data_IF_029774876097
#
_entry.id   IF_029774876097
#
_cell.length_a   1.000
_cell.length_b   1.000
_cell.length_c   1.000
_cell.angle_alpha   90.00
_cell.angle_beta   90.00
_cell.angle_gamma   90.00
#
_symmetry.space_group_name_H-M   'P 1'
#
loop_
_entity.id
_entity.type
_entity.pdbx_description
1 polymer ?
#
# COMPACT_ATOMS: atom_id res chain seq x y z
N UNK A 1 5.93 -0.92 6.24
CA UNK A 1 4.70 -1.77 5.55
C UNK A 1 4.36 -3.25 5.39
N UNK A 2 5.57 -3.65 4.48
CA UNK A 2 5.57 -5.12 4.47
C UNK A 2 6.46 -5.76 5.43
N UNK A 3 5.95 -5.65 6.65
CA UNK A 3 6.45 -6.52 7.79
C UNK A 3 5.80 -8.05 7.85
N UNK A 4 6.26 -8.39 9.02
CA UNK A 4 6.33 -9.99 9.27
C UNK A 4 4.34 -10.21 8.93
N UNK A 5 3.57 -9.60 9.49
CA UNK A 5 2.28 -9.32 9.84
C UNK A 5 1.39 -9.39 8.72
N UNK A 6 1.93 -8.72 7.47
CA UNK A 6 1.71 -8.30 6.01
C UNK A 6 2.01 -9.39 5.29
N UNK A 7 2.82 -10.15 5.30
CA UNK A 7 3.18 -11.63 5.05
C UNK A 7 3.13 -12.92 5.20
N UNK A 8 3.24 -13.47 6.43
CA UNK A 8 3.02 -14.52 6.81
C UNK A 8 1.88 -14.52 8.25
N UNK A 9 1.18 -13.39 8.75
CA UNK A 9 0.87 -13.34 9.68
C UNK A 9 -1.41 -13.14 9.62
N UNK A 10 -0.89 -11.67 9.65
CA UNK A 10 -2.52 -10.97 9.27
C UNK A 10 -3.23 -11.87 8.50
N UNK A 11 -2.80 -11.79 7.03
CA UNK A 11 -3.45 -11.95 5.28
C UNK A 11 -3.23 -13.47 5.13
N UNK A 12 -3.00 -14.50 6.25
CA UNK A 12 -3.14 -15.79 6.56
C UNK A 12 -4.25 -15.91 7.21
N UNK A 13 -4.13 -15.42 8.71
CA UNK A 13 -5.40 -15.25 9.38
C UNK A 13 -6.89 -14.62 8.33
N UNK A 14 -6.76 -13.76 7.83
CA UNK A 14 -7.99 -13.24 7.12
C UNK A 14 -8.02 -14.21 6.29
N UNK A 15 -7.27 -14.66 5.20
CA UNK A 15 -7.52 -15.52 4.56
C UNK A 15 -8.53 -17.27 4.70
N UNK A 16 -8.23 -17.10 6.35
CA UNK A 16 -8.64 -18.72 6.91
C UNK A 16 -7.71 -19.20 6.63
N UNK A 17 -6.21 -19.46 6.64
CA UNK A 17 -5.33 -20.68 6.39
C UNK A 17 -5.11 -21.08 7.81
N UNK A 18 -5.46 -20.45 9.24
CA UNK A 18 -5.01 -20.85 10.16
C UNK A 18 -6.33 -21.07 11.27
N UNK A 19 -6.16 -21.86 12.30
CA UNK A 19 -7.47 -22.19 13.06
C UNK A 19 -6.22 -21.28 14.59
N UNK A 20 -6.97 -20.13 15.01
CA UNK A 20 -6.43 -19.19 15.71
C UNK A 20 -6.79 -19.24 17.09
N UNK A 21 -7.77 -20.36 17.24
CA UNK A 21 -8.70 -20.77 18.94
C UNK A 21 -7.44 -22.00 19.26
N UNK A 22 -7.15 -22.15 18.33
CA UNK A 22 -5.62 -23.78 18.82
C UNK A 22 -4.25 -23.15 19.27
N UNK A 23 -4.20 -21.36 18.94
CA UNK A 23 -2.87 -20.73 19.44
C UNK A 23 -3.23 -20.75 21.10
N UNK A 24 -1.35 -21.43 21.18
CA UNK A 24 -1.35 -21.09 22.53
C UNK A 24 -1.46 -19.41 23.42
N UNK A 25 -2.47 -19.37 24.53
CA UNK A 25 -2.81 -17.87 25.09
C UNK A 25 -1.12 -17.14 24.75
N UNK A 26 0.22 -17.40 25.32
CA UNK A 26 1.02 -17.18 25.49
C UNK A 26 1.95 -16.25 23.68
N UNK A 27 1.26 -16.67 22.53
CA UNK A 27 1.29 -16.93 21.54
C UNK A 27 1.54 -15.18 21.03
N UNK A 28 2.36 -14.16 20.87
CA UNK A 28 2.88 -13.01 20.31
C UNK A 28 1.72 -12.67 19.36
N UNK A 29 0.90 -11.65 19.62
CA UNK A 29 -0.26 -11.25 18.44
C UNK A 29 -1.41 -12.07 18.63
N UNK A 30 -1.45 -13.08 19.63
CA UNK A 30 -2.95 -13.56 19.46
C UNK A 30 -4.13 -13.00 19.56
N UNK A 31 -4.47 -11.81 20.23
CA UNK A 31 -5.45 -11.23 20.43
C UNK A 31 -5.83 -10.50 18.79
N UNK A 32 -4.79 -9.95 17.69
CA UNK A 32 -5.25 -8.82 16.95
C UNK A 32 -5.74 -10.39 16.60
N UNK A 33 -5.24 -11.69 15.95
CA UNK A 33 -5.48 -12.47 15.05
C UNK A 33 -6.84 -12.85 15.23
N UNK A 34 -7.11 -12.87 16.76
CA UNK A 34 -8.72 -13.32 17.30
C UNK A 34 -9.60 -12.78 16.41
N UNK A 35 -9.01 -10.93 16.58
CA UNK A 35 -9.86 -9.96 15.97
C UNK A 35 -10.14 -10.21 14.35
N UNK A 36 -8.88 -10.76 13.30
CA UNK A 36 -8.89 -11.12 12.49
C UNK A 36 -10.03 -11.94 11.52
N UNK A 37 -9.29 -13.50 12.57
CA UNK A 37 -10.09 -14.34 11.78
C UNK A 37 -11.08 -13.94 12.44
N UNK A 38 -11.95 -13.46 13.20
CA UNK A 38 -13.79 -13.09 12.88
C UNK A 38 -14.31 -11.96 12.21
N UNK A 39 -13.36 -10.87 11.70
CA UNK A 39 -13.12 -9.89 10.71
C UNK A 39 -13.89 -9.13 11.56
N UNK A 40 -13.21 -8.94 13.00
CA UNK A 40 -13.82 -7.81 14.17
C UNK A 40 -12.71 -6.95 13.63
N UNK A 41 -12.89 -5.78 12.79
CA UNK A 41 -12.22 -4.88 12.69
C UNK A 41 -12.44 -3.48 13.86
N UNK A 42 -13.28 -3.57 14.71
CA UNK A 42 -13.62 -2.71 15.85
C UNK A 42 -12.86 -3.36 17.26
N UNK A 43 -12.34 -4.30 17.01
CA UNK A 43 -11.23 -5.52 17.80
C UNK A 43 -10.29 -4.32 18.49
N UNK A 44 -9.88 -3.90 19.06
CA UNK A 44 -9.10 -3.10 19.88
C UNK A 44 -7.20 -2.95 19.81
N UNK A 45 -7.11 -4.11 19.44
CA UNK A 45 -5.66 -4.65 18.97
C UNK A 45 -5.81 -4.96 17.32
N UNK A 46 -6.33 -5.47 17.04
CA UNK A 46 -6.39 -5.71 15.47
C UNK A 46 -6.67 -3.89 14.46
N UNK A 47 -7.83 -3.18 15.16
CA UNK A 47 -8.12 -2.04 14.30
C UNK A 47 -6.84 -1.31 14.02
N UNK A 48 -5.83 -0.77 14.89
CA UNK A 48 -4.70 -0.22 15.23
C UNK A 48 -3.81 -1.06 13.49
N UNK A 49 -3.55 -2.28 13.20
CA UNK A 49 -3.05 -2.89 12.20
C UNK A 49 -3.58 -1.99 10.76
N UNK A 50 -5.00 -1.99 10.33
CA UNK A 50 -5.06 -1.47 8.82
C UNK A 50 -4.59 -0.30 9.11
N UNK A 51 -4.47 0.82 9.96
CA UNK A 51 -4.66 2.07 10.58
C UNK A 51 -2.68 2.62 10.43
N UNK A 52 -2.35 1.23 10.97
CA UNK A 52 -0.56 1.40 10.35
C UNK A 52 -0.42 1.31 9.37
N UNK A 53 -1.06 -0.20 8.68
CA UNK A 53 -0.77 0.17 7.59
C UNK A 53 -1.19 0.89 6.22
N UNK A 54 -2.34 2.12 6.67
CA UNK A 54 -2.52 2.48 5.64
C UNK A 54 -1.42 4.16 6.07
N UNK A 55 -1.45 4.11 7.05
CA UNK A 55 -0.09 5.24 6.99
C UNK A 55 1.31 4.99 6.41
N UNK A 56 1.55 4.03 7.37
CA UNK A 56 3.08 3.89 6.12
C UNK A 56 3.14 3.54 4.47
N UNK A 57 1.63 2.92 4.64
CA UNK A 57 1.74 2.40 2.65
C UNK A 57 1.53 3.81 2.23
N UNK A 58 0.74 5.08 2.56
CA UNK A 58 1.04 6.63 2.08
C UNK A 58 1.98 7.13 2.52
N UNK A 59 3.02 7.17 3.59
CA UNK A 59 4.20 7.61 3.91
C UNK A 59 4.91 7.83 2.99
N UNK A 60 4.97 5.73 2.63
CA UNK A 60 6.16 5.14 1.31
C UNK A 60 5.55 6.04 0.55
N UNK A 61 4.25 5.88 -0.41
CA UNK A 61 4.05 6.64 -1.62
C UNK A 61 4.42 8.05 -1.70
N UNK A 62 4.28 8.67 -0.28
CA UNK A 62 5.01 10.68 -0.47
C UNK A 62 6.12 10.23 -0.78
N UNK A 63 7.20 9.49 0.14
CA UNK A 63 8.77 9.44 -0.02
C UNK A 63 8.61 9.05 -1.88
N UNK A 64 8.15 8.20 -2.57
CA UNK A 64 8.14 7.99 -3.78
C UNK A 64 8.26 9.05 -4.67
N UNK A 65 6.75 10.25 -4.69
CA UNK A 65 6.59 11.26 -5.05
C UNK A 65 7.95 12.34 -4.86
N UNK A 66 8.15 12.17 -3.93
CA UNK A 66 9.34 12.80 -3.57
C UNK A 66 10.45 12.81 -4.39
N UNK A 67 10.61 11.77 -4.25
CA UNK A 67 11.57 11.61 -5.20
C UNK A 67 11.74 11.41 -6.67
N UNK A 68 10.35 11.11 -7.44
CA UNK A 68 10.14 11.26 -8.63
C UNK A 68 9.90 12.92 -8.87
N UNK A 69 9.85 13.57 -8.10
CA UNK A 69 9.64 15.47 -7.98
C UNK A 69 11.45 15.56 -8.40
N UNK A 70 11.97 15.14 -7.19
CA UNK A 70 13.76 16.14 -7.31
C UNK A 70 14.03 14.79 -8.40
N UNK A 71 14.08 13.67 -9.09
CA UNK A 71 14.38 13.13 -9.82
C UNK A 71 14.63 13.87 -11.12
N UNK A 72 13.60 14.12 -11.20
CA UNK A 72 12.86 14.68 -13.02
C UNK A 72 13.47 16.08 -13.46
N UNK A 73 14.23 16.73 -12.50
CA UNK A 73 14.99 18.05 -12.27
C UNK A 73 16.08 18.24 -11.73
N UNK A 74 16.70 17.10 -11.37
CA UNK A 74 18.28 16.60 -11.19
C UNK A 74 18.93 16.71 -12.77
N UNK A 75 20.26 17.63 -12.21
CA UNK A 75 21.12 17.27 -13.11
C UNK A 75 21.68 16.13 -13.59
N UNK A 76 21.72 15.69 -14.54
CA UNK A 76 22.25 14.28 -15.15
C UNK A 76 23.89 14.10 -14.40
N UNK A 77 24.77 15.01 -14.84
CA UNK A 77 25.48 14.99 -14.17
C UNK A 77 26.09 14.73 -12.87
N UNK A 78 25.10 14.74 -12.01
CA UNK A 78 24.91 14.27 -10.35
C UNK A 78 25.00 13.02 -10.67
N UNK A 79 24.89 12.42 -11.66
CA UNK A 79 24.86 10.93 -11.43
C UNK A 79 26.28 9.92 -12.22
N UNK A 80 26.29 9.29 -11.79
CA UNK A 80 27.88 8.43 -12.64
C UNK A 80 27.71 7.97 -14.02
N UNK A 81 25.99 7.74 -13.97
CA UNK A 81 25.65 6.68 -15.63
C UNK A 81 24.86 7.94 -16.07
N UNK A 82 25.07 8.98 -15.80
CA UNK A 82 24.21 10.21 -16.23
C UNK A 82 22.25 10.31 -16.53
N UNK A 83 22.16 11.12 -17.69
CA UNK A 83 20.93 10.42 -17.68
C UNK A 83 19.94 8.72 -17.56
N UNK A 84 21.21 7.95 -17.76
CA UNK A 84 20.58 6.73 -17.64
C UNK A 84 20.03 6.22 -16.13
N UNK A 85 21.09 6.62 -15.02
CA UNK A 85 20.88 6.22 -13.88
C UNK A 85 19.85 6.93 -13.21
N UNK A 86 19.78 8.67 -13.45
CA UNK A 86 18.37 9.26 -13.67
C UNK A 86 17.36 8.61 -13.79
N UNK A 87 16.79 8.14 -14.97
CA UNK A 87 15.65 7.88 -15.81
C UNK A 87 15.83 6.12 -14.70
N UNK A 88 16.58 5.57 -14.27
CA UNK A 88 16.45 4.54 -13.79
C UNK A 88 15.49 4.35 -12.62
N UNK A 89 16.18 5.51 -12.02
CA UNK A 89 15.35 5.66 -10.20
C UNK A 89 14.50 6.45 -10.77
N UNK A 90 14.24 7.14 -11.92
CA UNK A 90 12.55 7.44 -11.69
C UNK A 90 11.88 6.51 -11.94
N UNK A 91 11.92 5.91 -13.08
CA UNK A 91 11.53 4.52 -13.03
C UNK A 91 10.83 3.35 -12.44
N UNK A 92 12.20 3.38 -11.21
CA UNK A 92 12.08 2.05 -9.92
C UNK A 92 10.88 3.26 -9.17
N UNK A 93 10.89 4.14 -8.69
CA UNK A 93 10.25 5.26 -7.95
C UNK A 93 8.49 5.38 -8.61
N UNK A 94 8.73 5.41 -9.56
CA UNK A 94 7.12 4.72 -10.43
C UNK A 94 6.41 3.65 -9.96
N UNK A 95 7.02 2.23 -10.60
CA UNK A 95 6.99 1.07 -10.35
C UNK A 95 7.15 1.10 -8.57
N UNK A 96 7.57 1.57 -7.85
CA UNK A 96 6.97 1.41 -6.32
C UNK A 96 6.10 2.00 -5.91
N UNK A 97 5.77 3.10 -6.55
CA UNK A 97 4.27 3.84 -6.52
C UNK A 97 3.39 2.89 -6.65
N UNK A 98 3.29 2.55 -7.85
CA UNK A 98 1.92 1.77 -8.75
C UNK A 98 1.83 0.57 -7.38
N UNK A 99 2.78 0.00 -6.74
CA UNK A 99 3.02 -1.72 -6.78
C UNK A 99 2.50 -1.29 -5.19
N UNK A 100 2.57 0.12 -4.37
CA UNK A 100 2.47 0.05 -2.76
C UNK A 100 0.55 0.59 -3.34
N UNK A 101 0.01 1.42 -4.03
CA UNK A 101 -1.07 2.13 -4.11
C UNK A 101 -2.03 1.22 -5.00
N UNK A 102 -1.19 -0.01 -5.48
CA UNK A 102 -2.28 -0.92 -5.83
C UNK A 102 -2.26 -2.60 -4.67
N UNK A 103 -1.37 -2.20 -3.78
CA UNK A 103 -1.36 -2.93 -2.33
C UNK A 103 -2.60 -2.40 -1.44
N UNK A 104 -2.24 -1.08 -1.39
CA UNK A 104 -3.63 -0.47 -0.80
C UNK A 104 -5.25 -0.43 -1.05
N UNK A 105 -5.05 -0.98 -2.63
CA UNK A 105 -6.19 -0.63 -3.34
C UNK A 105 -6.76 -2.04 -2.79
N UNK A 106 -6.01 -3.42 -2.95
CA UNK A 106 -6.38 -4.38 -2.59
C UNK A 106 -6.53 -4.61 -1.38
N UNK A 107 -6.25 -4.03 -0.21
CA UNK A 107 -6.51 -3.52 1.11
C UNK A 107 -7.73 -3.38 1.52
N UNK A 108 -8.42 -2.01 0.93
CA UNK A 108 -8.71 -1.39 1.59
C UNK A 108 -10.07 -1.00 0.71
N UNK A 109 -10.27 -1.64 -0.67
CA UNK A 109 -11.11 -1.62 -1.64
C UNK A 109 -12.02 -3.16 -1.68
N UNK A 110 -13.25 -2.68 -2.36
CA UNK A 110 -13.59 -4.20 -3.01
C UNK A 110 -13.22 -4.64 -3.86
N UNK A 111 -13.20 -6.03 -3.65
CA UNK A 111 -13.21 -6.92 -4.82
C UNK A 111 -13.63 -6.75 -6.55
N UNK A 112 -13.13 -6.46 -7.45
CA UNK A 112 -13.57 -6.05 -8.87
C UNK A 112 -14.73 -6.65 -9.06
N UNK A 113 -14.90 -7.86 -8.89
CA UNK A 113 -15.43 -9.12 -9.30
C UNK A 113 -17.13 -8.59 -8.54
N UNK A 114 -17.30 -7.97 -7.07
CA UNK A 114 -18.27 -7.67 -7.16
C UNK A 114 -18.82 -6.11 -7.47
N UNK A 115 -18.07 -6.03 -9.02
CA UNK A 115 -18.49 -4.60 -9.46
C UNK A 115 -19.17 -3.51 -8.63
N UNK A 116 -17.77 -2.86 -7.40
CA UNK A 116 -18.11 -2.00 -6.85
C UNK A 116 -18.46 0.01 -7.15
N UNK A 117 -19.41 0.07 -6.57
CA UNK A 117 -19.61 1.58 -7.18
C UNK A 117 -19.68 2.21 -6.07
N UNK A 118 -18.26 3.20 -6.66
CA UNK A 118 -18.28 4.04 -5.18
C UNK A 118 -16.72 4.44 -5.25
N UNK A 119 -15.95 5.49 -4.16
CA UNK A 119 -14.77 5.71 -4.36
C UNK A 119 -14.03 5.00 -3.07
N UNK A 120 -13.34 4.49 -3.06
CA UNK A 120 -12.70 4.29 -1.74
C UNK A 120 -11.38 4.58 -1.07
N UNK A 121 -10.23 4.56 -2.27
CA UNK A 121 -8.62 5.19 -1.50
C UNK A 121 -7.98 6.45 -2.67
N UNK A 122 -7.58 7.20 -2.43
CA UNK A 122 -7.09 8.44 -2.86
C UNK A 122 -5.95 7.68 -4.02
N UNK A 123 -5.96 7.85 -5.19
CA UNK A 123 -4.34 7.56 -5.64
C UNK A 123 -3.45 8.77 -5.43
N UNK A 124 -2.18 9.15 -4.97
CA UNK A 124 -1.14 9.93 -4.69
C UNK A 124 -0.38 9.97 -5.97
N UNK A 125 -0.48 11.52 -6.50
CA UNK A 125 0.91 11.73 -7.60
C UNK A 125 1.62 12.95 -7.44
N UNK A 126 1.65 13.15 -6.50
CA UNK A 126 2.38 14.35 -6.12
C UNK A 126 2.64 14.63 -4.64
N UNK A 127 3.64 15.40 -4.39
CA UNK A 127 3.98 15.75 -2.86
C UNK A 127 5.18 17.19 -2.76
N UNK A 128 4.45 17.54 -1.78
CA UNK A 128 3.26 17.70 -0.92
C UNK A 128 1.63 17.87 -1.44
N UNK A 129 1.06 16.78 -0.65
CA UNK A 129 -0.20 16.30 -1.34
C UNK A 129 -1.13 17.25 -0.42
N UNK A 130 -2.00 17.95 -0.44
CA UNK A 130 -3.17 18.87 1.14
C UNK A 130 -4.72 18.09 1.25
N UNK A 131 -4.97 18.00 -0.48
CA UNK A 131 -6.47 17.53 -0.40
C UNK A 131 -6.35 16.26 -1.14
N UNK A 132 -6.41 14.90 -1.01
CA UNK A 132 -6.57 13.96 -1.61
C UNK A 132 -7.79 13.52 -2.09
N UNK A 133 -8.57 13.35 -3.33
CA UNK A 133 -10.00 12.70 -4.00
C UNK A 133 -9.70 11.55 -4.02
N UNK A 134 -10.76 10.69 -3.15
CA UNK A 134 -10.85 9.21 -3.69
C UNK A 134 -11.63 8.86 -4.96
N UNK A 135 -10.77 7.99 -5.12
CA UNK A 135 -11.21 7.27 -6.44
C UNK A 135 -11.52 5.97 -6.45
N UNK A 136 -12.51 5.64 -7.49
CA UNK A 136 -12.99 4.40 -7.53
C UNK A 136 -11.69 3.05 -7.94
N UNK A 137 -12.38 1.70 -8.11
CA UNK A 137 -11.50 0.75 -7.85
C UNK A 137 -10.66 1.00 -9.35
N UNK A 138 -11.59 1.31 -10.24
CA UNK A 138 -11.24 1.37 -11.91
C UNK A 138 -10.44 2.03 -12.42
N UNK A 139 -10.53 3.86 -11.51
CA UNK A 139 -9.49 4.70 -11.80
C UNK A 139 -8.82 4.57 -11.18
N UNK A 140 -8.42 3.96 -10.05
CA UNK A 140 -7.25 3.23 -9.59
C UNK A 140 -6.65 2.80 -10.28
N UNK A 141 -7.11 1.53 -10.64
CA UNK A 141 -5.95 0.66 -11.45
C UNK A 141 -5.85 1.24 -13.11
N UNK A 142 -6.03 2.20 -13.73
CA UNK A 142 -5.85 2.95 -14.38
C UNK A 142 -4.65 3.78 -14.45
N UNK A 143 -4.88 4.52 -12.81
CA UNK A 143 -3.49 5.03 -12.71
C UNK A 143 -2.31 3.90 -12.43
N UNK A 144 -2.44 3.17 -11.78
CA UNK A 144 -1.72 2.16 -11.54
C UNK A 144 -0.88 0.91 -13.06
N UNK A 145 -1.22 1.23 -13.71
CA UNK A 145 -1.33 0.98 -15.34
C UNK A 145 -0.18 2.57 -15.66
N UNK A 146 -0.72 3.22 -15.96
CA UNK A 146 -0.08 4.75 -16.12
C UNK A 146 1.02 4.40 -15.85
N UNK A 147 1.90 4.74 -14.07
CA UNK A 147 3.21 4.50 -13.74
C UNK A 147 3.41 3.68 -13.60
N UNK A 148 3.20 2.78 -14.16
CA UNK A 148 4.12 1.00 -14.61
C UNK A 148 3.91 1.32 -16.63
N UNK A 149 3.78 2.50 -17.07
CA UNK A 149 4.17 2.63 -18.24
C UNK A 149 4.67 3.99 -18.57
N UNK A 150 4.87 4.50 -17.83
CA UNK A 150 6.01 5.81 -17.82
C UNK A 150 6.94 5.53 -17.42
#
# INVERSE_FOLDING_TARGET
MYGREMTWGVMDVLAQCYNVQNMPSEYPGRQYKEGAAFYDYEYTDFHKLPQAIWEEGYNAVANCNNLIAHARHADPDLFELKESERALLEGEALALRAFIQFDMLRIFAPAPVTSPKGTYIPYIKSYPEVLSVKLSVEECMENVIQDLED
#
